data_IF_723943199737
#
_entry.id   IF_723943199737
#
_cell.length_a   1.000
_cell.length_b   1.000
_cell.length_c   1.000
_cell.angle_alpha   90.00
_cell.angle_beta   90.00
_cell.angle_gamma   90.00
#
_symmetry.space_group_name_H-M   'P 1'
#
loop_
_entity.id
_entity.type
_entity.pdbx_description
1 polymer ?
#
# COMPACT_ATOMS: atom_id res chain seq x y z
N UNK A 1 1.26 -6.47 -20.76
CA UNK A 1 0.02 -5.40 -20.18
C UNK A 1 -1.11 -5.22 -20.91
N UNK A 2 -2.36 -4.51 -20.04
CA UNK A 2 -3.69 -4.67 -20.34
C UNK A 2 -3.73 -3.07 -21.30
N UNK A 3 -5.21 -3.20 -22.39
CA UNK A 3 -5.42 -1.82 -22.34
C UNK A 3 -6.06 -0.85 -21.33
N UNK A 4 -5.99 0.43 -20.74
CA UNK A 4 -6.79 1.20 -19.64
C UNK A 4 -8.08 2.28 -20.34
N UNK A 5 -9.01 1.99 -19.57
CA UNK A 5 -9.77 3.15 -19.96
C UNK A 5 -10.02 4.02 -19.05
N UNK A 6 -8.88 5.18 -19.49
CA UNK A 6 -8.66 6.17 -18.07
C UNK A 6 -8.70 7.57 -18.98
N UNK A 7 -8.25 8.16 -18.13
CA UNK A 7 -7.62 9.74 -18.51
C UNK A 7 -5.78 10.11 -18.37
N UNK A 8 -5.61 10.07 -19.49
CA UNK A 8 -4.07 10.11 -19.68
C UNK A 8 -3.67 11.48 -19.12
N UNK A 9 -2.37 11.68 -17.96
CA UNK A 9 -1.60 12.40 -17.58
C UNK A 9 -0.54 12.78 -18.49
N UNK A 10 -0.23 13.83 -18.53
CA UNK A 10 1.22 13.84 -18.82
C UNK A 10 2.44 13.65 -18.21
N UNK A 11 2.40 13.55 -16.73
CA UNK A 11 2.89 13.61 -15.56
C UNK A 11 2.63 13.09 -14.71
N UNK A 12 3.06 12.20 -13.52
CA UNK A 12 2.57 11.87 -12.61
C UNK A 12 2.26 12.67 -11.55
N UNK A 13 1.56 13.34 -11.08
CA UNK A 13 1.26 14.55 -10.22
C UNK A 13 1.61 14.86 -8.65
N UNK A 14 1.97 13.17 -8.10
CA UNK A 14 2.39 12.90 -6.76
C UNK A 14 3.68 13.03 -6.98
N UNK A 15 4.62 14.27 -5.33
CA UNK A 15 5.68 13.48 -5.30
C UNK A 15 5.78 12.76 -3.80
N UNK A 16 6.14 11.36 -4.04
CA UNK A 16 5.27 10.22 -2.90
C UNK A 16 7.06 10.17 -2.04
N UNK A 17 6.98 9.66 -0.87
CA UNK A 17 8.31 9.14 -0.02
C UNK A 17 8.22 7.78 0.14
N UNK A 18 8.33 6.78 -0.19
CA UNK A 18 8.82 5.63 0.69
C UNK A 18 8.59 5.64 1.93
N UNK A 19 7.62 4.50 2.74
CA UNK A 19 7.77 4.45 4.26
C UNK A 19 7.94 2.85 4.03
N UNK A 20 7.40 1.67 3.69
CA UNK A 20 7.27 0.61 3.78
C UNK A 20 6.79 -0.52 2.81
N UNK A 21 7.50 -1.77 2.18
CA UNK A 21 7.49 -2.60 1.53
C UNK A 21 6.22 -3.68 2.74
N UNK A 22 4.66 -3.64 2.26
CA UNK A 22 3.96 -3.72 3.07
C UNK A 22 3.95 -5.34 2.37
N UNK A 23 3.61 -5.99 1.68
CA UNK A 23 4.26 -7.43 0.85
C UNK A 23 4.90 -7.27 -0.26
N UNK A 24 6.36 -8.27 -0.13
CA UNK A 24 7.41 -8.25 -0.59
C UNK A 24 7.88 -10.06 -1.36
N UNK A 25 7.76 -10.22 -2.53
CA UNK A 25 7.88 -11.55 -2.82
C UNK A 25 8.74 -11.48 -3.95
N UNK A 26 10.37 -11.44 -4.57
CA UNK A 26 11.73 -11.03 -5.18
C UNK A 26 11.05 -9.80 -5.89
N UNK A 27 10.80 -8.69 -4.70
CA UNK A 27 10.60 -7.45 -5.94
C UNK A 27 9.45 -7.24 -4.77
N UNK A 28 9.00 -5.92 -4.33
CA UNK A 28 7.78 -5.07 -3.82
C UNK A 28 6.72 -5.61 -4.88
N UNK A 29 5.68 -5.93 -3.88
CA UNK A 29 4.23 -6.14 -3.82
C UNK A 29 3.03 -4.78 -4.01
N UNK A 30 3.12 -4.79 -2.65
CA UNK A 30 2.52 -3.71 -2.31
C UNK A 30 3.69 -2.94 -1.11
N UNK A 31 3.30 -1.23 -1.52
CA UNK A 31 4.62 -0.56 -0.84
C UNK A 31 3.25 0.58 0.07
N UNK A 32 3.79 0.89 0.86
CA UNK A 32 3.17 1.99 1.33
C UNK A 32 4.22 3.68 1.35
N UNK A 33 3.61 4.75 0.74
CA UNK A 33 4.18 5.79 0.30
C UNK A 33 3.43 7.16 1.18
N UNK A 34 4.05 8.07 1.44
CA UNK A 34 3.44 9.09 1.70
C UNK A 34 3.51 10.60 1.13
N UNK A 35 2.84 11.57 0.87
CA UNK A 35 3.02 12.67 0.09
C UNK A 35 3.86 13.77 0.87
N UNK A 36 3.98 15.00 0.46
CA UNK A 36 4.24 15.86 0.95
C UNK A 36 3.54 16.61 2.02
N UNK A 37 1.86 16.40 2.61
CA UNK A 37 1.19 16.67 3.09
C UNK A 37 0.85 15.53 4.59
N UNK A 38 1.23 14.45 4.11
CA UNK A 38 1.34 13.14 5.19
C UNK A 38 -0.03 12.42 4.55
N UNK A 39 -0.25 12.80 3.61
CA UNK A 39 -1.48 11.68 2.98
C UNK A 39 -0.93 10.05 3.00
N UNK A 40 -1.42 9.22 3.01
CA UNK A 40 -0.97 8.06 2.62
C UNK A 40 -1.30 7.02 1.63
N UNK A 41 -0.79 6.70 0.78
CA UNK A 41 -0.89 5.98 -0.27
C UNK A 41 -0.24 4.66 -0.49
N UNK A 42 -1.05 3.65 -1.14
CA UNK A 42 -0.56 2.04 -1.82
C UNK A 42 0.55 2.20 -3.10
N UNK A 43 0.90 1.89 -3.63
CA UNK A 43 1.53 1.17 -4.90
C UNK A 43 1.49 -0.34 -4.79
N UNK A 44 0.62 -0.74 -5.34
CA UNK A 44 0.16 -2.23 -6.29
C UNK A 44 0.85 -2.80 -7.44
N UNK A 45 1.69 -3.37 -7.42
CA UNK A 45 2.20 -4.22 -8.67
C UNK A 45 1.11 -5.03 -9.09
N UNK A 46 0.67 -4.39 -10.23
CA UNK A 46 -0.64 -5.48 -10.87
C UNK A 46 -0.16 -6.21 -12.25
N UNK A 47 0.89 -5.99 -13.17
CA UNK A 47 1.12 -6.49 -14.80
C UNK A 47 2.90 -5.93 -14.79
N UNK A 48 3.64 -6.91 -16.02
CA UNK A 48 4.48 -6.05 -16.58
C UNK A 48 4.66 -6.62 -17.64
N UNK A 49 5.67 -6.37 -18.59
CA UNK A 49 6.14 -6.33 -20.33
C UNK A 49 7.16 -5.93 -20.34
N UNK A 50 7.86 -6.19 -21.61
CA UNK A 50 9.29 -5.93 -21.77
C UNK A 50 10.01 -4.26 -21.66
N UNK A 51 9.12 -3.71 -21.11
CA UNK A 51 9.47 -2.14 -20.66
C UNK A 51 8.98 -1.44 -19.73
N UNK A 52 8.25 -2.12 -19.30
CA UNK A 52 7.66 -1.47 -17.73
C UNK A 52 6.90 -2.22 -16.57
N UNK A 53 6.65 -1.90 -15.39
CA UNK A 53 6.08 -2.55 -14.57
C UNK A 53 4.76 -1.24 -14.27
N UNK A 54 3.40 -1.91 -14.40
CA UNK A 54 2.30 -1.02 -13.87
C UNK A 54 2.05 -1.30 -12.32
N UNK A 55 1.99 0.09 -12.16
CA UNK A 55 1.51 -0.30 -10.39
C UNK A 55 0.01 0.93 -10.84
N UNK A 56 -1.21 0.05 -9.67
CA UNK A 56 -2.23 1.11 -9.07
C UNK A 56 -1.41 1.89 -7.79
N UNK A 57 -1.55 3.24 -7.77
CA UNK A 57 -1.58 3.79 -6.97
C UNK A 57 -2.73 4.59 -6.37
N UNK A 58 -3.17 4.51 -5.06
CA UNK A 58 -4.23 5.14 -4.64
C UNK A 58 -3.87 5.48 -2.81
N UNK A 59 -4.68 6.82 -2.87
CA UNK A 59 -4.78 6.92 -1.41
C UNK A 59 -5.51 6.01 -0.34
N UNK A 60 -4.60 5.94 0.77
CA UNK A 60 -5.55 5.20 1.76
C UNK A 60 -5.29 6.17 3.41
N UNK A 61 -6.74 6.20 3.70
CA UNK A 61 -6.79 6.81 5.36
C UNK A 61 -6.13 5.88 6.04
N UNK A 62 -5.57 6.61 7.51
CA UNK A 62 -5.16 5.94 8.46
C UNK A 62 -6.04 4.87 9.18
N UNK A 63 -7.47 5.27 9.16
CA UNK A 63 -8.48 4.06 9.52
C UNK A 63 -8.76 3.09 8.64
N UNK A 64 -8.51 3.38 7.06
CA UNK A 64 -8.80 2.34 6.12
C UNK A 64 -7.57 1.37 5.69
N UNK A 65 -6.34 2.20 6.21
CA UNK A 65 -4.85 1.33 6.40
C UNK A 65 -5.05 0.69 7.24
N UNK A 66 -5.48 0.82 8.55
CA UNK A 66 -5.88 -0.27 10.23
C UNK A 66 -6.66 -1.18 9.74
N UNK A 67 -7.62 -0.99 9.21
CA UNK A 67 -8.71 -1.68 8.59
C UNK A 67 -8.13 -2.99 7.30
N UNK A 68 -7.14 -2.69 6.49
CA UNK A 68 -6.46 -3.70 5.89
C UNK A 68 -5.69 -4.57 6.95
N UNK A 69 -4.37 -3.86 7.63
CA UNK A 69 -3.69 -4.43 8.20
C UNK A 69 -3.99 -5.57 9.06
N UNK A 70 -5.69 -5.09 9.93
CA UNK A 70 -5.83 -6.20 10.82
C UNK A 70 -7.17 -6.85 10.29
N UNK A 71 -7.31 -7.09 9.09
CA UNK A 71 -7.69 -7.96 8.54
C UNK A 71 -9.34 -7.74 8.55
N UNK A 72 -9.77 -6.34 8.68
CA UNK A 72 -11.50 -6.05 8.33
C UNK A 72 -11.92 -5.46 7.50
N UNK A 73 -10.69 -5.57 6.55
CA UNK A 73 -10.56 -5.07 4.72
C UNK A 73 -9.75 -5.58 4.18
N UNK A 74 -10.16 -5.69 2.61
CA UNK A 74 -9.48 -6.47 1.61
C UNK A 74 -8.75 -5.40 0.92
N UNK A 75 -7.72 -6.00 -0.02
CA UNK A 75 -7.15 -5.18 -0.55
C UNK A 75 -7.98 -4.54 -1.95
N UNK A 76 -8.52 -5.46 -2.43
CA UNK A 76 -9.61 -5.56 -3.24
C UNK A 76 -10.98 -4.26 -2.70
N UNK A 77 -11.17 -4.21 -1.89
CA UNK A 77 -11.98 -3.35 -1.65
C UNK A 77 -11.26 -1.75 -1.20
N UNK A 78 -10.32 -1.75 -0.90
CA UNK A 78 -9.28 -0.68 -0.86
C UNK A 78 -9.35 -0.06 -2.58
N UNK A 79 -9.10 -0.95 -3.43
CA UNK A 79 -8.77 -0.38 -4.56
C UNK A 79 -9.98 -0.04 -5.39
N UNK A 80 -11.18 -0.79 -5.47
CA UNK A 80 -12.58 -0.72 -5.51
C UNK A 80 -13.18 0.65 -5.09
N UNK A 81 -13.18 0.84 -4.41
CA UNK A 81 -13.63 2.29 -2.81
C UNK A 81 -12.77 3.12 -2.76
N UNK A 82 -11.42 3.54 -3.31
CA UNK A 82 -10.69 4.59 -3.38
C UNK A 82 -11.14 5.88 -3.11
N UNK A 83 -10.59 6.23 -1.85
CA UNK A 83 -10.89 7.54 -0.85
C UNK A 83 -11.35 8.71 -1.70
N UNK A 84 -10.66 9.13 -2.90
CA UNK A 84 -11.03 9.86 -3.71
C UNK A 84 -11.76 9.47 -4.98
N UNK A 85 -12.20 8.44 -5.15
CA UNK A 85 -12.88 7.67 -6.08
C UNK A 85 -12.35 7.51 -7.73
N UNK A 86 -10.88 7.47 -7.45
CA UNK A 86 -10.12 6.81 -8.78
C UNK A 86 -8.86 6.51 -8.44
N UNK A 87 -8.16 5.85 -9.19
CA UNK A 87 -6.85 5.68 -8.89
C UNK A 87 -5.89 6.06 -9.66
N UNK A 88 -4.39 6.22 -9.62
CA UNK A 88 -3.62 6.24 -10.55
C UNK A 88 -2.94 4.95 -11.58
N UNK A 89 -2.70 4.55 -12.09
CA UNK A 89 -2.19 3.66 -13.06
C UNK A 89 -0.64 4.65 -13.28
N UNK A 90 0.21 3.89 -12.93
CA UNK A 90 1.91 4.05 -13.25
C UNK A 90 2.39 3.26 -13.84
N UNK A 91 2.73 3.53 -14.64
CA UNK A 91 4.05 2.43 -15.43
C UNK A 91 5.31 3.00 -15.62
N UNK A 92 6.16 2.22 -14.57
CA UNK A 92 7.72 2.66 -14.20
C UNK A 92 8.73 1.54 -15.16
N UNK A 93 9.91 2.13 -15.80
CA UNK A 93 10.29 1.28 -16.10
C UNK A 93 11.63 0.84 -15.41
N UNK A 94 12.89 0.27 -15.57
CA UNK A 94 13.97 -0.91 -14.98
C UNK A 94 14.47 0.83 -14.35
N UNK A 95 14.72 2.00 -14.47
CA UNK A 95 15.12 3.14 -14.03
C UNK A 95 14.39 4.01 -13.08
N UNK A 96 13.40 3.48 -12.49
CA UNK A 96 11.83 3.80 -11.39
C UNK A 96 11.17 5.57 -11.97
N UNK A 97 11.67 5.26 -13.62
CA UNK A 97 11.30 6.39 -14.23
C UNK A 97 9.25 6.49 -14.60
N UNK A 98 8.97 7.44 -14.62
CA UNK A 98 7.06 7.24 -15.26
C UNK A 98 7.29 7.49 -16.39
N UNK A 99 6.76 6.41 -17.54
CA UNK A 99 6.65 6.19 -19.03
C UNK A 99 5.29 6.96 -19.57
N UNK A 100 4.08 6.38 -18.13
CA UNK A 100 2.48 6.35 -18.78
C UNK A 100 2.30 7.00 -17.69
N UNK A 101 0.94 7.82 -17.26
CA UNK A 101 0.31 7.63 -16.09
C UNK A 101 -0.79 7.94 -16.68
N UNK A 102 -1.91 7.10 -15.64
CA UNK A 102 -3.65 7.57 -16.14
C UNK A 102 -4.19 7.46 -15.00
N UNK A 103 -5.59 8.15 -14.79
CA UNK A 103 -5.70 8.43 -13.94
C UNK A 103 -6.99 7.21 -14.43
N UNK A 104 -8.00 6.27 -13.44
CA UNK A 104 -8.57 5.32 -13.56
C UNK A 104 -9.79 5.19 -12.98
N UNK A 105 -11.25 5.35 -13.20
CA UNK A 105 -11.95 4.65 -12.02
C UNK A 105 -11.84 3.18 -12.00
N UNK A 106 -12.51 2.63 -10.39
CA UNK A 106 -12.29 1.30 -10.43
C UNK A 106 -13.09 0.35 -11.46
N UNK A 107 -14.42 0.85 -11.52
CA UNK A 107 -15.18 0.54 -12.94
C UNK A 107 -14.62 -0.09 -14.28
N UNK A 108 -13.25 0.54 -14.62
CA UNK A 108 -12.79 0.39 -15.25
C UNK A 108 -11.89 -0.23 -15.34
N UNK A 109 -11.07 -0.84 -14.26
CA UNK A 109 -10.23 -1.38 -14.22
C UNK A 109 -10.45 -2.73 -14.74
N UNK A 110 -9.21 -3.57 -15.41
CA UNK A 110 -9.52 -4.72 -15.95
C UNK A 110 -9.53 -5.78 -14.92
N UNK A 111 -10.30 -6.51 -15.18
CA UNK A 111 -10.47 -7.75 -14.24
C UNK A 111 -9.31 -8.59 -13.92
N UNK A 112 -8.05 -8.37 -14.35
CA UNK A 112 -6.51 -9.29 -13.42
C UNK A 112 -5.82 -8.03 -12.92
N UNK A 113 -6.20 -6.86 -12.67
CA UNK A 113 -5.96 -5.92 -12.02
C UNK A 113 -6.47 -5.84 -10.34
N UNK A 114 -7.74 -6.83 -10.34
CA UNK A 114 -8.58 -6.58 -9.11
C UNK A 114 -8.26 -7.65 -8.47
N UNK A 115 -7.74 -7.95 -7.28
CA UNK A 115 -7.55 -8.61 -6.34
C UNK A 115 -8.29 -9.45 -5.99
N UNK A 116 -8.08 -10.77 -5.54
CA UNK A 116 -9.07 -11.91 -4.42
C UNK A 116 -10.34 -11.05 -3.93
N UNK A 117 -11.22 -11.76 -3.46
CA UNK A 117 -12.27 -11.10 -2.24
C UNK A 117 -11.85 -11.32 -0.85
N UNK A 118 -10.28 -12.06 -0.82
CA UNK A 118 -9.34 -12.28 0.65
C UNK A 118 -8.44 -11.97 0.57
N UNK A 119 -7.78 -10.77 -0.55
CA UNK A 119 -6.69 -10.57 -0.72
C UNK A 119 -6.55 -9.78 0.65
N UNK A 120 -6.76 -10.12 2.29
CA UNK A 120 -6.33 -9.60 3.56
C UNK A 120 -5.28 -9.31 3.62
N UNK A 121 -4.72 -8.79 4.54
CA UNK A 121 -3.37 -8.11 5.11
C UNK A 121 -2.85 -9.35 5.34
N UNK A 122 -1.52 -10.21 4.87
CA UNK A 122 -0.47 -11.11 5.44
C UNK A 122 0.59 -10.72 6.05
N UNK A 123 0.46 -10.82 7.39
CA UNK A 123 1.85 -10.09 8.01
C UNK A 123 3.73 -11.00 7.75
N UNK A 124 2.64 -12.36 7.29
CA UNK A 124 4.20 -13.18 6.89
C UNK A 124 4.72 -12.65 5.84
N UNK A 125 4.46 -11.79 5.18
CA UNK A 125 4.58 -11.09 3.92
C UNK A 125 5.65 -9.77 3.94
N UNK A 126 5.22 -9.38 5.31
CA UNK A 126 6.46 -8.25 5.47
C UNK A 126 7.44 -9.01 6.06
N UNK A 127 8.86 -7.80 5.51
CA UNK A 127 9.95 -8.66 5.87
C UNK A 127 10.00 -8.91 7.29
N UNK A 128 10.59 -10.07 7.76
CA UNK A 128 10.54 -10.29 8.87
C UNK A 128 12.21 -9.44 9.98
N UNK A 129 12.92 -9.42 8.74
CA UNK A 129 14.02 -8.76 9.43
C UNK A 129 13.74 -7.04 9.52
N UNK A 130 13.41 -6.64 8.61
CA UNK A 130 13.17 -5.52 8.47
C UNK A 130 12.60 -4.60 9.73
N UNK A 131 13.40 -4.59 10.55
CA UNK A 131 12.33 -3.54 11.95
C UNK A 131 12.20 -2.21 12.06
N UNK A 132 12.92 -1.52 10.72
CA UNK A 132 12.45 -0.46 10.36
C UNK A 132 11.18 0.43 9.83
N UNK A 133 10.78 -0.72 8.69
CA UNK A 133 10.08 -1.04 8.25
C UNK A 133 8.36 -1.12 9.24
N UNK A 134 8.89 -1.88 10.12
CA UNK A 134 7.42 -2.49 11.16
C UNK A 134 7.79 -1.30 12.38
N UNK A 135 8.45 -0.48 12.57
CA UNK A 135 8.59 0.55 13.44
C UNK A 135 7.54 1.69 12.36
N UNK A 136 7.92 2.07 11.15
CA UNK A 136 7.34 2.94 10.27
C UNK A 136 6.02 2.44 10.18
N UNK A 137 5.82 1.66 9.98
CA UNK A 137 4.54 1.01 9.63
C UNK A 137 3.63 1.26 11.36
N UNK A 138 4.31 0.41 12.10
CA UNK A 138 3.74 1.04 13.93
C UNK A 138 2.92 2.35 13.96
N UNK A 139 4.32 3.34 13.78
CA UNK A 139 3.85 4.76 13.58
C UNK A 139 2.63 5.03 12.81
N UNK A 140 2.60 5.19 11.85
CA UNK A 140 1.75 5.16 10.63
C UNK A 140 0.18 4.18 11.40
N UNK A 141 0.18 3.36 11.91
CA UNK A 141 -1.18 2.86 12.75
C UNK A 141 -1.94 3.71 13.70
N UNK A 142 -0.37 3.99 14.78
CA UNK A 142 -0.60 5.00 15.73
C UNK A 142 -1.53 5.87 15.99
N UNK A 143 -2.69 5.21 16.55
CA UNK A 143 -3.76 6.47 16.82
C UNK A 143 -4.24 6.98 18.90
N UNK A 144 -4.12 8.29 18.79
CA UNK A 144 -3.76 8.79 20.02
C UNK A 144 -4.84 8.15 20.81
N UNK A 145 -6.00 7.44 20.84
CA UNK A 145 -7.03 6.90 21.17
C UNK A 145 -7.08 5.85 21.90
N UNK A 146 -5.52 4.80 21.94
CA UNK A 146 -6.12 3.82 22.63
C UNK A 146 -6.74 2.48 22.23
N UNK A 147 -7.00 1.94 20.75
CA UNK A 147 -7.45 1.34 20.31
C UNK A 147 -6.75 -0.18 19.79
N UNK A 148 -5.27 0.38 20.05
CA UNK A 148 -4.25 -0.77 19.17
C UNK A 148 -3.96 -1.74 20.16
N UNK A 149 -4.21 -1.83 21.22
CA UNK A 149 -4.33 -3.04 22.12
C UNK A 149 -4.05 -4.47 21.36
N UNK A 150 -5.12 -4.62 20.67
CA UNK A 150 -5.34 -6.16 19.61
C UNK A 150 -4.42 -6.12 18.80
N UNK A 151 -3.88 -5.33 17.84
CA UNK A 151 -3.77 -4.94 16.69
C UNK A 151 -1.82 -5.12 17.38
N UNK A 152 -1.13 -4.33 18.65
CA UNK A 152 0.01 -4.72 19.10
C UNK A 152 0.20 -6.47 19.27
N UNK A 153 -1.26 -6.51 20.09
CA UNK A 153 -1.03 -7.91 20.64
C UNK A 153 -0.25 -9.13 19.26
N UNK A 154 -1.40 -8.73 18.14
CA UNK A 154 -1.35 -10.01 17.06
C UNK A 154 -0.13 -9.50 16.84
N UNK A 155 0.86 -8.45 16.56
CA UNK A 155 1.73 -8.22 15.97
C UNK A 155 3.28 -8.82 16.84
N UNK A 156 3.34 -8.42 18.46
CA UNK A 156 3.84 -9.32 19.35
C UNK A 156 3.87 -10.41 19.54
N UNK A 157 2.71 -11.17 19.20
CA UNK A 157 2.61 -12.84 19.36
C UNK A 157 2.96 -13.31 18.26
N UNK A 158 3.71 -12.63 16.87
CA UNK A 158 3.55 -13.19 15.77
C UNK A 158 5.70 -13.23 15.87
N UNK A 159 5.95 -12.11 16.82
CA UNK A 159 7.15 -11.79 17.09
C UNK A 159 8.10 -12.12 18.47
N UNK A 160 8.45 -13.16 18.87
CA UNK A 160 9.00 -13.00 19.94
C UNK A 160 10.23 -11.94 20.10
N UNK A 161 10.35 -10.71 21.25
CA UNK A 161 11.62 -10.11 22.07
C UNK A 161 11.02 -9.26 22.36
N UNK A 162 11.39 -9.30 23.68
CA UNK A 162 12.38 -7.99 24.22
C UNK A 162 12.22 -6.77 23.83
N UNK A 163 11.51 -5.66 23.10
CA UNK A 163 11.44 -4.92 23.02
C UNK A 163 10.97 -3.96 24.49
N UNK A 164 11.30 -2.72 25.05
CA UNK A 164 11.44 -1.54 26.12
C UNK A 164 10.12 -0.86 25.60
N UNK A 165 9.01 -1.00 26.31
CA UNK A 165 7.81 0.27 25.84
C UNK A 165 9.06 1.36 25.83
N UNK A 166 8.06 1.95 24.78
CA UNK A 166 9.09 3.50 25.35
C UNK A 166 8.65 4.55 26.05
N UNK A 167 9.14 5.13 27.34
CA UNK A 167 9.13 5.51 28.18
C UNK A 167 7.80 7.03 27.90
N UNK A 168 7.11 6.60 28.49
CA UNK A 168 5.73 7.87 28.33
C UNK A 168 6.69 9.50 28.93
N UNK A 169 7.24 10.68 28.42
CA UNK A 169 7.41 11.57 28.53
C UNK A 169 5.11 12.60 28.10
#
# INVERSE_FOLDING_TARGET
>A
MQELVGYRLEHFPLNLRDIVDLIYFDGPLLTLFENEYGDSYLYYWCDVDEQCHRWLVFRVTQKTLRFYVTQKLSLRELILNPVDGFLYSVELDDELESRQTYLVQPKNLPPKYIPAVDSYYDFSKLDAEDTEAKGLLLEKLWDEKHELSDLLIKLFDQFPVGMNKPSLA
#
